data_IF_615716022819
#
_entry.id   IF_615716022819
#
_cell.length_a   1.000
_cell.length_b   1.000
_cell.length_c   1.000
_cell.angle_alpha   90.00
_cell.angle_beta   90.00
_cell.angle_gamma   90.00
#
_symmetry.space_group_name_H-M   'P 1'
#
loop_
_entity.id
_entity.type
_entity.pdbx_description
1 polymer ?
#
# COMPACT_ATOMS: atom_id res chain seq x y z
N UNK A 1 63.57 2.12 40.41
CA UNK A 1 62.94 1.78 39.31
C UNK A 1 62.81 3.19 38.01
N UNK A 2 63.85 2.95 36.67
CA UNK A 2 63.73 3.97 36.21
C UNK A 2 63.34 4.06 34.97
N UNK A 3 62.42 5.16 34.95
CA UNK A 3 61.41 5.23 33.62
C UNK A 3 62.40 5.31 32.23
N UNK A 4 62.35 3.70 31.57
CA UNK A 4 63.01 4.00 30.04
C UNK A 4 62.16 4.94 29.02
N UNK A 5 62.68 6.25 29.11
CA UNK A 5 61.97 6.92 27.94
C UNK A 5 62.48 6.95 26.76
N UNK A 6 61.95 5.83 25.51
CA UNK A 6 62.15 5.40 24.42
C UNK A 6 61.97 6.97 23.56
N UNK A 7 63.14 7.79 23.01
CA UNK A 7 63.15 8.53 22.26
C UNK A 7 63.09 8.33 20.70
N UNK A 8 61.92 7.67 20.51
CA UNK A 8 61.62 7.97 18.89
C UNK A 8 62.92 8.89 18.36
N UNK A 9 63.72 8.64 17.89
CA UNK A 9 64.16 9.67 17.00
C UNK A 9 63.44 10.21 16.08
N UNK A 10 62.89 11.23 15.87
CA UNK A 10 62.64 12.00 14.93
C UNK A 10 62.89 12.61 14.11
N UNK A 11 63.30 12.18 12.72
CA UNK A 11 63.62 13.13 11.89
C UNK A 11 63.64 14.89 11.75
N UNK A 12 64.81 15.08 11.55
CA UNK A 12 64.62 16.58 11.53
C UNK A 12 64.39 17.44 10.56
N UNK A 13 63.15 18.18 11.15
CA UNK A 13 62.40 19.05 10.01
C UNK A 13 63.43 20.21 9.19
N UNK A 14 63.30 20.39 8.52
CA UNK A 14 64.08 20.83 7.61
C UNK A 14 63.37 22.27 6.37
N UNK A 15 61.77 22.39 6.42
CA UNK A 15 60.79 23.33 6.27
C UNK A 15 60.40 24.07 7.21
N UNK A 16 59.52 25.04 6.61
CA UNK A 16 59.41 25.94 7.94
C UNK A 16 58.00 26.49 6.99
N UNK A 17 56.64 26.73 7.85
CA UNK A 17 55.52 26.82 7.51
C UNK A 17 54.96 27.51 8.64
N UNK A 18 54.46 28.86 7.86
CA UNK A 18 53.98 29.87 8.28
C UNK A 18 52.75 30.19 8.23
N UNK A 19 51.24 30.14 9.16
CA UNK A 19 50.33 30.36 9.75
C UNK A 19 49.98 31.72 9.87
N UNK A 20 49.21 31.90 9.40
CA UNK A 20 47.85 33.03 10.15
C UNK A 20 46.80 32.16 10.86
N UNK A 21 46.40 32.51 11.92
CA UNK A 21 45.37 32.13 13.00
C UNK A 21 44.97 33.61 13.74
N UNK A 22 43.64 33.21 13.54
CA UNK A 22 43.35 34.31 15.20
C UNK A 22 42.94 34.32 16.47
N UNK A 23 42.85 35.14 17.18
CA UNK A 23 42.95 35.40 18.28
C UNK A 23 42.70 34.08 19.46
N UNK A 24 41.56 33.31 19.30
CA UNK A 24 40.80 32.08 19.67
C UNK A 24 41.12 30.88 19.53
N UNK A 25 41.68 30.54 18.39
CA UNK A 25 42.20 29.73 17.31
C UNK A 25 44.08 29.69 17.75
N UNK A 26 44.43 30.67 18.14
CA UNK A 26 45.45 30.50 18.77
C UNK A 26 45.72 29.93 20.35
N UNK A 27 44.21 30.23 21.04
CA UNK A 27 44.11 29.86 22.24
C UNK A 27 44.02 28.41 22.35
N UNK A 28 42.78 28.02 21.65
CA UNK A 28 42.89 26.52 21.62
C UNK A 28 44.02 25.92 20.81
N UNK A 29 45.24 26.05 20.17
CA UNK A 29 46.16 25.70 19.92
C UNK A 29 47.03 25.50 21.14
N UNK A 30 46.98 26.35 22.21
CA UNK A 30 47.96 26.59 23.19
C UNK A 30 47.37 25.74 24.54
N UNK A 31 45.89 25.57 24.41
CA UNK A 31 45.17 24.73 25.38
C UNK A 31 45.15 23.21 25.56
N UNK A 32 45.24 22.68 23.58
CA UNK A 32 45.11 21.35 23.21
C UNK A 32 46.94 21.00 23.43
N UNK A 33 47.79 21.93 22.98
CA UNK A 33 49.09 21.91 23.04
C UNK A 33 50.08 21.89 24.64
N UNK A 34 49.22 22.34 25.77
CA UNK A 34 49.62 21.91 27.09
C UNK A 34 48.84 20.98 27.52
N UNK A 35 47.54 20.68 27.55
CA UNK A 35 47.11 19.70 27.70
C UNK A 35 47.66 18.25 27.63
N UNK A 36 48.28 17.86 26.52
CA UNK A 36 49.28 16.70 25.94
C UNK A 36 50.55 17.34 26.10
N UNK A 37 51.37 18.41 26.81
CA UNK A 37 52.56 18.65 27.14
C UNK A 37 53.70 18.75 26.18
N UNK A 38 53.39 19.79 24.99
CA UNK A 38 54.01 19.65 24.13
C UNK A 38 53.83 21.22 23.53
N UNK A 39 54.87 21.23 22.90
CA UNK A 39 55.07 22.58 21.56
C UNK A 39 53.54 22.70 20.63
N UNK A 40 53.09 23.69 20.79
CA UNK A 40 51.84 24.21 19.55
C UNK A 40 52.37 23.28 18.17
N UNK A 41 54.08 23.35 17.64
CA UNK A 41 54.55 22.98 16.08
C UNK A 41 54.23 21.28 16.65
N UNK A 42 54.80 20.72 17.16
CA UNK A 42 55.04 19.30 17.46
C UNK A 42 53.22 18.63 18.09
N UNK A 43 52.39 19.23 18.19
CA UNK A 43 50.79 19.14 18.49
C UNK A 43 50.19 19.12 16.94
N UNK A 44 50.43 20.14 16.69
CA UNK A 44 50.07 20.23 15.31
C UNK A 44 50.34 19.52 14.03
N UNK A 45 51.43 18.72 14.07
CA UNK A 45 52.18 18.37 13.41
C UNK A 45 51.20 16.41 14.01
N UNK A 46 50.98 16.70 14.40
CA UNK A 46 50.70 14.94 14.98
C UNK A 46 49.46 15.32 15.07
N UNK A 47 48.33 16.43 15.05
CA UNK A 47 47.30 16.10 14.87
C UNK A 47 46.93 15.80 13.19
N UNK A 48 47.73 16.94 12.42
CA UNK A 48 47.57 16.50 11.19
C UNK A 48 47.93 15.65 10.22
N UNK A 49 48.59 14.45 11.05
CA UNK A 49 49.38 13.31 10.76
C UNK A 49 48.07 12.20 10.98
N UNK A 50 47.54 12.33 12.50
CA UNK A 50 46.44 11.58 13.05
C UNK A 50 44.76 11.84 12.03
N UNK A 51 44.55 13.12 11.82
CA UNK A 51 43.55 13.63 10.66
C UNK A 51 43.76 13.01 9.35
N UNK A 52 44.96 13.10 8.98
CA UNK A 52 45.55 12.19 7.42
C UNK A 52 45.05 10.91 7.61
N UNK A 53 45.36 10.27 8.61
CA UNK A 53 45.45 8.78 9.25
C UNK A 53 43.48 8.08 8.94
N UNK A 54 43.10 8.93 9.51
CA UNK A 54 41.84 8.92 9.97
C UNK A 54 40.76 9.33 8.57
N UNK A 55 41.21 9.75 7.75
CA UNK A 55 40.51 10.04 6.22
C UNK A 55 40.67 8.60 5.04
N UNK A 56 42.14 8.73 5.62
CA UNK A 56 42.25 7.34 4.76
C UNK A 56 41.77 6.39 4.90
N UNK A 57 41.77 6.09 6.46
CA UNK A 57 41.10 5.14 7.17
C UNK A 57 39.37 4.73 6.47
N UNK A 58 38.91 5.79 6.77
CA UNK A 58 37.08 6.43 6.36
C UNK A 58 36.76 5.81 5.17
N UNK A 59 38.10 6.48 4.30
CA UNK A 59 37.57 6.39 2.66
C UNK A 59 37.94 4.73 2.36
N UNK A 60 39.33 4.21 2.88
CA UNK A 60 39.55 2.78 2.70
C UNK A 60 37.75 1.81 3.39
N UNK A 61 37.12 2.60 4.33
CA UNK A 61 36.12 1.31 4.58
C UNK A 61 35.04 1.93 3.87
N UNK A 62 34.92 3.18 3.33
CA UNK A 62 33.68 3.73 2.47
C UNK A 62 34.10 2.92 1.34
N UNK A 63 35.00 2.98 0.91
CA UNK A 63 35.06 1.88 -0.35
C UNK A 63 35.56 0.40 -0.39
N UNK A 64 35.66 -0.16 1.04
CA UNK A 64 35.85 -1.06 1.66
C UNK A 64 34.41 -2.60 0.70
N UNK A 65 34.77 -3.30 -0.13
CA UNK A 65 33.96 -4.31 -0.67
C UNK A 65 32.91 -4.74 -0.08
N UNK A 66 32.71 -4.98 1.65
CA UNK A 66 31.68 -4.77 2.54
C UNK A 66 30.74 -3.85 2.10
N UNK A 67 31.16 -2.18 2.32
CA UNK A 67 30.29 -1.20 2.13
C UNK A 67 29.54 -1.04 0.83
N UNK A 68 30.41 -1.55 -0.25
CA UNK A 68 29.56 -1.98 -1.87
C UNK A 68 28.89 -3.60 -1.95
N UNK A 69 29.15 -4.55 -1.20
CA UNK A 69 27.85 -5.58 -1.24
C UNK A 69 27.05 -5.30 -0.31
N UNK A 70 27.03 -4.27 0.90
CA UNK A 70 25.63 -3.61 1.37
C UNK A 70 24.95 -2.98 0.26
N UNK A 71 25.79 -1.84 -0.10
CA UNK A 71 24.83 -1.02 -1.33
C UNK A 71 24.08 -1.61 -2.71
N UNK A 72 24.87 -2.80 -2.80
CA UNK A 72 24.27 -3.52 -3.74
C UNK A 72 23.02 -4.71 -3.45
N UNK A 73 23.26 -5.43 -1.77
CA UNK A 73 21.62 -5.65 -1.36
C UNK A 73 20.73 -4.74 -0.99
N UNK A 74 21.21 -3.39 -0.23
CA UNK A 74 20.01 -2.51 -0.43
C UNK A 74 19.60 -2.22 -1.71
N UNK A 75 19.97 -1.80 -3.22
CA UNK A 75 18.98 -1.92 -4.14
C UNK A 75 18.22 -3.31 -4.81
N UNK A 76 18.68 -4.72 -4.55
CA UNK A 76 17.93 -5.86 -4.37
C UNK A 76 16.70 -5.61 -3.88
N UNK A 77 17.30 -5.33 -2.47
CA UNK A 77 15.97 -5.32 -1.56
C UNK A 77 14.81 -3.84 -2.24
N UNK A 78 14.84 -3.12 -2.70
CA UNK A 78 14.47 -1.91 -3.45
C UNK A 78 13.77 -2.19 -4.33
N UNK A 79 14.27 -3.04 -5.32
CA UNK A 79 13.68 -3.70 -6.76
C UNK A 79 12.62 -4.26 -6.00
N UNK A 80 12.89 -5.32 -4.79
CA UNK A 80 11.89 -6.95 -4.61
C UNK A 80 10.79 -6.08 -4.01
N UNK A 81 10.83 -4.74 -3.12
CA UNK A 81 9.48 -3.74 -2.72
C UNK A 81 8.84 -3.32 -3.40
N UNK A 82 9.75 -2.87 -4.43
CA UNK A 82 8.85 -2.36 -5.91
C UNK A 82 8.07 -3.28 -7.10
N UNK A 83 8.62 -4.56 -6.85
CA UNK A 83 7.50 -5.48 -7.49
C UNK A 83 6.82 -5.85 -6.68
N UNK A 84 6.96 -6.46 -5.43
CA UNK A 84 5.91 -6.77 -4.07
C UNK A 84 4.65 -5.43 -4.33
N UNK A 85 4.67 -4.63 -4.59
CA UNK A 85 3.69 -3.20 -4.36
C UNK A 85 3.25 -3.44 -5.94
N UNK A 86 3.98 -3.99 -7.06
CA UNK A 86 3.23 -3.75 -7.79
C UNK A 86 2.57 -4.83 -8.31
N UNK A 87 2.64 -6.19 -7.52
CA UNK A 87 1.89 -7.77 -7.51
C UNK A 87 0.56 -7.06 -6.71
N UNK A 88 0.84 -6.27 -5.12
CA UNK A 88 -0.31 -6.11 -4.66
C UNK A 88 -1.04 -4.54 -5.14
N UNK A 89 -0.89 -4.02 -6.05
CA UNK A 89 -1.59 -3.57 -6.95
C UNK A 89 -2.43 -3.86 -7.90
N UNK A 90 -1.95 -5.35 -8.42
CA UNK A 90 -2.68 -5.85 -9.93
C UNK A 90 -3.72 -6.96 -9.18
N UNK A 91 -3.04 -7.97 -7.89
CA UNK A 91 -4.00 -8.10 -7.59
C UNK A 91 -5.35 -7.78 -6.73
N UNK A 92 -5.19 -6.50 -6.25
CA UNK A 92 -6.26 -5.76 -5.45
C UNK A 92 -7.23 -5.32 -7.10
N UNK A 93 -6.69 -5.06 -8.13
CA UNK A 93 -7.53 -4.85 -9.41
C UNK A 93 -8.36 -5.74 -9.62
N UNK A 94 -7.26 -7.22 -10.15
CA UNK A 94 -8.15 -8.61 -10.15
C UNK A 94 -9.34 -8.98 -9.42
N UNK A 95 -8.98 -8.65 -8.06
CA UNK A 95 -10.02 -8.87 -6.94
C UNK A 95 -10.98 -7.54 -7.47
N UNK A 96 -10.79 -6.64 -7.39
CA UNK A 96 -12.03 -6.11 -7.53
C UNK A 96 -12.91 -6.14 -8.77
N UNK A 97 -11.98 -6.90 -10.64
CA UNK A 97 -12.53 -7.16 -11.44
C UNK A 97 -13.44 -8.30 -11.01
N UNK A 98 -12.62 -9.45 -10.52
CA UNK A 98 -13.28 -10.75 -10.24
C UNK A 98 -15.02 -10.57 -9.04
N UNK A 99 -14.70 -9.38 -8.27
CA UNK A 99 -16.44 -9.36 -7.57
C UNK A 99 -17.04 -8.77 -7.95
N UNK A 100 -16.84 -8.05 -9.32
CA UNK A 100 -17.67 -7.15 -9.95
C UNK A 100 -18.48 -8.27 -11.16
N UNK A 101 -17.42 -9.06 -11.80
CA UNK A 101 -18.39 -10.35 -12.62
C UNK A 101 -19.05 -11.23 -11.63
N UNK A 102 -18.78 -11.50 -10.29
CA UNK A 102 -19.46 -12.79 -9.42
C UNK A 102 -21.01 -11.51 -9.19
N UNK A 103 -20.50 -10.22 -9.01
CA UNK A 103 -22.24 -9.73 -8.46
C UNK A 103 -23.19 -9.83 -10.17
N UNK A 104 -21.80 -9.73 -11.32
CA UNK A 104 -23.40 -9.69 -12.50
C UNK A 104 -23.52 -11.06 -13.03
N UNK A 105 -23.04 -11.71 -12.99
CA UNK A 105 -23.33 -13.59 -13.04
C UNK A 105 -24.71 -13.87 -12.04
N UNK A 106 -24.57 -13.30 -11.10
CA UNK A 106 -25.76 -13.81 -9.46
C UNK A 106 -27.11 -12.70 -9.68
N UNK A 107 -26.88 -11.78 -10.45
CA UNK A 107 -27.86 -10.75 -11.12
C UNK A 107 -28.59 -11.63 -12.35
N UNK A 108 -27.99 -11.99 -13.20
CA UNK A 108 -28.48 -12.65 -14.32
C UNK A 108 -28.93 -14.34 -13.98
N UNK A 109 -28.33 -14.77 -12.96
CA UNK A 109 -29.48 -15.98 -12.24
C UNK A 109 -30.24 -15.52 -11.60
N UNK A 110 -30.56 -14.22 -10.83
CA UNK A 110 -31.58 -14.00 -10.21
C UNK A 110 -32.71 -13.15 -11.08
N UNK A 111 -32.28 -13.21 -12.38
CA UNK A 111 -33.37 -13.15 -13.65
C UNK A 111 -33.69 -13.76 -14.06
N UNK A 112 -33.20 -15.30 -14.20
CA UNK A 112 -33.40 -16.86 -14.75
C UNK A 112 -34.70 -17.11 -13.44
N UNK A 113 -34.46 -16.97 -12.35
CA UNK A 113 -35.20 -17.63 -11.50
C UNK A 113 -36.69 -16.40 -11.60
N UNK A 114 -36.43 -15.52 -11.67
CA UNK A 114 -37.90 -14.81 -11.76
C UNK A 114 -38.53 -15.22 -12.91
N UNK A 115 -37.67 -15.27 -14.17
CA UNK A 115 -38.50 -15.68 -15.22
C UNK A 115 -39.45 -17.13 -15.25
N UNK A 116 -38.18 -17.97 -14.76
CA UNK A 116 -38.63 -19.41 -14.69
C UNK A 116 -40.11 -19.40 -13.76
N UNK A 117 -40.59 -18.36 -12.51
CA UNK A 117 -41.36 -18.31 -11.44
C UNK A 117 -42.67 -17.73 -12.35
N UNK A 118 -42.08 -16.60 -13.14
CA UNK A 118 -43.03 -16.23 -14.05
C UNK A 118 -43.82 -17.21 -14.98
N UNK A 119 -43.09 -17.87 -15.80
CA UNK A 119 -43.60 -19.06 -16.69
C UNK A 119 -44.58 -20.12 -15.78
N UNK A 120 -44.07 -20.24 -14.66
CA UNK A 120 -44.92 -21.67 -13.66
C UNK A 120 -45.75 -20.64 -13.51
N UNK A 121 -46.17 -19.48 -13.22
CA UNK A 121 -47.34 -18.70 -12.76
C UNK A 121 -48.39 -18.68 -13.57
N UNK A 122 -47.90 -18.50 -15.15
CA UNK A 122 -48.30 -18.48 -16.39
C UNK A 122 -49.26 -19.79 -16.47
N UNK A 123 -47.85 -20.79 -16.75
CA UNK A 123 -48.77 -22.51 -16.84
C UNK A 123 -49.73 -22.61 -15.73
N UNK A 124 -49.50 -22.18 -14.48
CA UNK A 124 -50.63 -22.72 -13.48
C UNK A 124 -51.84 -21.85 -13.36
N UNK A 125 -52.00 -20.88 -14.32
CA UNK A 125 -52.97 -20.33 -14.28
C UNK A 125 -53.52 -20.49 -15.48
N UNK A 126 -52.89 -20.51 -16.77
CA UNK A 126 -53.71 -21.57 -17.84
C UNK A 126 -54.17 -22.89 -17.41
N UNK A 127 -53.84 -23.70 -16.19
CA UNK A 127 -54.60 -24.90 -16.49
C UNK A 127 -55.46 -24.60 -14.94
N UNK A 128 -55.32 -23.60 -14.55
CA UNK A 128 -56.89 -23.29 -14.05
C UNK A 128 -58.02 -22.61 -14.94
N UNK A 129 -57.74 -21.94 -16.13
CA UNK A 129 -58.17 -21.39 -16.88
C UNK A 129 -59.07 -22.49 -17.62
N UNK A 130 -58.31 -23.68 -17.98
CA UNK A 130 -59.03 -24.41 -18.86
C UNK A 130 -59.97 -25.06 -17.69
N UNK A 131 -59.78 -25.35 -16.67
CA UNK A 131 -60.82 -26.32 -15.42
C UNK A 131 -61.95 -25.63 -15.55
N UNK A 132 -61.70 -24.19 -15.05
CA UNK A 132 -63.18 -23.32 -15.47
C UNK A 132 -63.85 -23.04 -16.53
N UNK A 133 -63.09 -23.38 -17.95
CA UNK A 133 -63.45 -23.53 -18.96
C UNK A 133 -64.46 -25.25 -18.95
N UNK A 134 -63.57 -26.11 -18.70
CA UNK A 134 -64.51 -27.32 -18.56
C UNK A 134 -65.71 -27.37 -17.39
N UNK A 135 -65.43 -26.14 -16.63
CA UNK A 135 -66.73 -25.96 -15.45
C UNK A 135 -68.50 -25.35 -16.14
N UNK A 136 -67.75 -24.35 -17.24
CA UNK A 136 -68.37 -23.68 -17.79
C UNK A 136 -69.56 -24.87 -18.81
N UNK A 137 -68.78 -25.98 -19.16
CA UNK A 137 -69.72 -26.51 -20.60
C UNK A 137 -70.53 -27.30 -20.08
N UNK A 138 -70.56 -27.75 -18.18
CA UNK A 138 -71.16 -28.53 -17.68
C UNK A 138 -72.81 -28.34 -17.15
N UNK A 139 -73.31 -27.10 -17.21
CA UNK A 139 -74.59 -26.22 -16.84
C UNK A 139 -75.42 -25.93 -17.34
N UNK A 140 -77.01 -26.89 -17.26
CA UNK A 140 -77.80 -26.54 -18.77
C UNK A 140 -78.24 -24.92 -18.41
N UNK A 141 -78.50 -24.21 -19.38
CA UNK A 141 -79.60 -23.01 -19.02
C UNK A 141 -80.88 -23.68 -18.22
N UNK A 142 -81.25 -22.84 -17.47
CA UNK A 142 -82.69 -22.93 -16.83
C UNK A 142 -83.39 -22.26 -18.24
N UNK A 143 -83.90 -23.12 -18.11
CA UNK A 143 -85.79 -22.79 -19.58
C UNK A 143 -86.26 -21.53 -19.23
N UNK A 144 -86.41 -20.82 -19.95
CA UNK A 144 -87.21 -19.42 -19.51
C UNK A 144 -88.44 -19.70 -20.50
N UNK A 145 -89.42 -20.03 -20.15
CA UNK A 145 -91.18 -19.52 -20.73
C UNK A 145 -92.00 -19.07 -20.44
N UNK A 146 -92.14 -17.24 -20.63
CA UNK A 146 -93.23 -16.66 -20.11
C UNK A 146 -93.91 -16.22 -19.00
N UNK A 147 -93.51 -15.27 -18.40
CA UNK A 147 -94.43 -14.03 -18.32
C UNK A 147 -95.89 -13.81 -17.83
N UNK A 148 -96.46 -12.95 -17.50
CA UNK A 148 -96.23 -11.52 -17.14
C UNK A 148 -96.26 -10.66 -15.61
N UNK A 149 -95.71 -9.75 -15.68
CA UNK A 149 -96.28 -8.93 -14.19
C UNK A 149 -95.56 -7.91 -13.38
N UNK A 150 -95.85 -6.73 -13.77
CA UNK A 150 -95.96 -5.25 -13.19
C UNK A 150 -95.13 -4.79 -12.24
N UNK A 151 -94.59 -3.51 -12.34
CA UNK A 151 -93.99 -2.45 -11.37
C UNK A 151 -92.85 -1.96 -10.93
N UNK A 152 -92.43 -1.40 -12.05
CA UNK A 152 -91.05 -0.21 -11.38
C UNK A 152 -91.86 0.49 -10.15
N UNK A 153 -91.02 0.79 -9.05
CA UNK A 153 -89.65 2.13 -9.75
C UNK A 153 -88.84 2.08 -8.94
N UNK A 154 -87.81 3.06 -9.00
CA UNK A 154 -86.95 4.20 -8.47
C UNK A 154 -86.20 3.64 -7.47
N UNK A 155 -84.75 4.12 -7.18
CA UNK A 155 -84.36 5.24 -6.93
C UNK A 155 -82.42 4.82 -6.55
N UNK A 156 -81.75 5.86 -7.41
CA UNK A 156 -80.81 7.00 -6.79
C UNK A 156 -79.82 6.47 -6.05
N UNK A 157 -78.57 6.84 -6.45
CA UNK A 157 -77.80 7.26 -5.74
C UNK A 157 -76.26 6.84 -5.04
N UNK A 158 -74.96 6.97 -5.05
CA UNK A 158 -74.44 8.38 -5.19
C UNK A 158 -72.99 7.46 -4.82
N UNK A 159 -71.96 8.26 -5.31
CA UNK A 159 -70.57 8.00 -5.07
C UNK A 159 -69.50 7.12 -4.86
#
# INVERSE_FOLDING_TARGET
MTVNQMQVEGVRRDRTIIMRVDAETKQLMRRVAAERRQSIARTTVELYRQADGQQVREQKEHDSPTVEELRRIRSEIWRIGHNINQIARLTNTELGAAHEDVTTVRNQVDRCERIMAGIDRIISAGLRDDGDRADRVGKPKPDAARSPGASTPYARDMR
#
